data_IF_852577967743
#
_entry.id   IF_852577967743
#
_cell.length_a   1.000
_cell.length_b   1.000
_cell.length_c   1.000
_cell.angle_alpha   90.00
_cell.angle_beta   90.00
_cell.angle_gamma   90.00
#
_symmetry.space_group_name_H-M   'P 1'
#
loop_
_entity.id
_entity.type
_entity.pdbx_description
1 polymer ?
#
# COMPACT_ATOMS: atom_id res chain seq x y z
N UNK A 1 -22.99 -55.52 32.85
CA UNK A 1 -22.55 -56.09 31.70
C UNK A 1 -21.61 -55.13 30.79
N UNK A 2 -21.44 -53.85 30.71
CA UNK A 2 -20.45 -52.90 30.34
C UNK A 2 -19.06 -54.05 29.72
N UNK A 3 -19.35 -53.54 27.94
CA UNK A 3 -18.57 -54.18 27.35
C UNK A 3 -17.29 -52.63 26.85
N UNK A 4 -16.53 -52.89 27.52
CA UNK A 4 -15.11 -51.99 26.97
C UNK A 4 -14.77 -52.11 25.89
N UNK A 5 -15.08 -51.34 24.74
CA UNK A 5 -14.24 -51.13 23.10
C UNK A 5 -12.36 -50.56 23.60
N UNK A 6 -11.53 -51.44 22.96
CA UNK A 6 -10.54 -50.95 22.95
C UNK A 6 -10.33 -50.96 21.30
N UNK A 7 -9.79 -49.74 21.35
CA UNK A 7 -9.66 -49.05 20.20
C UNK A 7 -7.30 -48.87 20.08
N UNK A 8 -7.13 -49.40 19.47
CA UNK A 8 -5.49 -49.22 19.17
C UNK A 8 -5.46 -48.31 17.94
N UNK A 9 -4.85 -47.18 18.48
CA UNK A 9 -4.15 -46.56 17.84
C UNK A 9 -3.20 -46.38 17.35
N UNK A 10 -2.43 -46.81 16.14
CA UNK A 10 -0.84 -46.69 16.33
C UNK A 10 -0.75 -45.39 15.83
N UNK A 11 0.51 -44.52 16.76
CA UNK A 11 0.89 -42.84 16.46
C UNK A 11 2.07 -43.09 15.65
N UNK A 12 2.10 -42.69 14.71
CA UNK A 12 3.72 -42.46 14.27
C UNK A 12 4.66 -41.24 14.89
N UNK A 13 5.48 -42.00 15.27
CA UNK A 13 6.97 -41.59 16.19
C UNK A 13 7.57 -40.04 14.87
N UNK A 14 7.76 -39.24 15.42
CA UNK A 14 8.30 -38.07 15.15
C UNK A 14 9.28 -38.24 15.01
N UNK A 15 10.23 -38.00 13.86
CA UNK A 15 11.70 -37.94 13.56
C UNK A 15 12.45 -36.91 14.73
N UNK A 16 13.63 -37.69 15.29
CA UNK A 16 14.45 -37.03 16.37
C UNK A 16 15.74 -36.93 15.93
N UNK A 17 16.10 -35.57 15.92
CA UNK A 17 17.70 -34.90 15.56
C UNK A 17 18.33 -35.90 16.09
N UNK A 18 19.33 -35.87 15.80
CA UNK A 18 20.70 -36.93 16.00
C UNK A 18 21.84 -35.65 16.32
N UNK A 19 22.34 -35.29 17.64
CA UNK A 19 23.23 -34.70 18.00
C UNK A 19 24.73 -34.99 17.68
N UNK A 20 25.25 -34.27 16.70
CA UNK A 20 26.81 -34.66 16.38
C UNK A 20 27.60 -34.03 17.72
N UNK A 21 28.65 -34.50 18.49
CA UNK A 21 29.82 -34.30 19.54
C UNK A 21 30.49 -33.86 18.67
N UNK A 22 31.08 -32.48 19.76
CA UNK A 22 32.07 -31.66 19.19
C UNK A 22 33.35 -32.78 20.19
N UNK A 23 34.51 -32.46 19.23
CA UNK A 23 35.73 -32.71 19.30
C UNK A 23 37.22 -31.65 19.41
N UNK A 24 37.49 -31.41 20.69
CA UNK A 24 38.52 -30.60 20.79
C UNK A 24 39.95 -30.27 20.00
N UNK A 25 39.99 -29.10 19.63
CA UNK A 25 41.13 -28.42 19.41
C UNK A 25 42.42 -28.42 19.44
N UNK A 26 43.15 -28.41 18.56
CA UNK A 26 45.11 -28.86 18.36
C UNK A 26 45.23 -27.45 17.73
N UNK A 27 46.04 -26.39 18.65
CA UNK A 27 46.37 -25.26 18.07
C UNK A 27 47.73 -25.57 17.06
N UNK A 28 48.40 -25.03 15.97
CA UNK A 28 49.13 -24.91 15.28
C UNK A 28 49.17 -23.77 14.66
N UNK A 29 50.40 -23.08 14.36
CA UNK A 29 50.20 -21.84 13.79
C UNK A 29 50.18 -21.51 12.58
N UNK A 30 50.15 -19.62 12.56
CA UNK A 30 50.27 -18.90 11.35
C UNK A 30 50.96 -18.94 10.76
N UNK A 31 50.41 -19.33 9.28
CA UNK A 31 51.02 -18.63 7.64
C UNK A 31 50.13 -18.22 6.89
N UNK A 32 49.36 -17.16 7.00
CA UNK A 32 48.48 -16.87 5.89
C UNK A 32 49.38 -16.64 4.40
N UNK A 33 49.18 -17.65 3.87
CA UNK A 33 49.02 -17.16 1.99
C UNK A 33 48.14 -16.01 1.60
N UNK A 34 47.89 -15.55 1.35
CA UNK A 34 46.92 -14.15 1.11
C UNK A 34 46.81 -15.42 -0.40
N UNK A 35 45.43 -15.77 -0.49
CA UNK A 35 44.68 -16.03 -1.24
C UNK A 35 44.50 -15.42 -1.82
N UNK A 36 44.63 -14.16 -3.45
CA UNK A 36 44.04 -13.22 -3.92
C UNK A 36 42.36 -13.57 -4.40
N UNK A 37 41.77 -12.69 -3.70
CA UNK A 37 40.15 -13.00 -4.14
C UNK A 37 40.28 -12.30 -5.82
N UNK A 38 39.26 -13.49 -6.69
CA UNK A 38 39.22 -13.32 -7.91
C UNK A 38 38.32 -11.48 -7.90
N UNK A 39 38.70 -10.81 -8.67
CA UNK A 39 38.11 -9.12 -9.02
C UNK A 39 36.76 -9.90 -9.75
N UNK A 40 35.64 -9.57 -9.10
CA UNK A 40 34.81 -9.63 -9.29
C UNK A 40 34.20 -8.24 -9.90
N UNK A 41 34.60 -7.82 -10.83
CA UNK A 41 34.25 -6.82 -11.65
C UNK A 41 32.66 -7.12 -12.67
N UNK A 42 31.82 -6.94 -11.55
CA UNK A 42 30.53 -6.32 -11.90
C UNK A 42 29.67 -6.18 -10.70
N UNK A 43 29.00 -5.32 -10.24
CA UNK A 43 27.92 -5.16 -8.95
C UNK A 43 27.11 -5.92 -9.51
N UNK A 44 26.37 -6.47 -8.36
CA UNK A 44 25.01 -7.73 -8.56
C UNK A 44 24.09 -6.69 -9.50
N UNK A 45 23.42 -7.75 -10.50
CA UNK A 45 21.92 -6.91 -11.25
C UNK A 45 21.45 -6.37 -9.98
N UNK A 46 20.84 -4.90 -10.74
CA UNK A 46 20.23 -4.60 -9.65
C UNK A 46 18.61 -4.99 -10.15
N UNK A 47 18.18 -5.07 -9.47
CA UNK A 47 16.91 -5.43 -9.25
C UNK A 47 16.13 -4.93 -10.10
N UNK A 48 15.07 -5.95 -10.78
CA UNK A 48 14.28 -5.05 -12.03
C UNK A 48 13.49 -3.90 -11.63
N UNK A 49 12.96 -3.82 -10.18
CA UNK A 49 12.33 -2.88 -9.58
C UNK A 49 12.73 -1.69 -9.53
N UNK A 50 14.61 -1.56 -8.97
CA UNK A 50 15.54 -0.78 -8.79
C UNK A 50 15.37 -0.02 -9.78
N UNK A 51 15.67 -0.51 -11.14
CA UNK A 51 15.99 -0.13 -12.51
C UNK A 51 14.83 1.01 -13.11
N UNK A 52 13.88 0.79 -12.86
CA UNK A 52 12.54 1.30 -12.83
C UNK A 52 12.32 2.35 -12.07
N UNK A 53 12.96 2.54 -10.47
CA UNK A 53 12.70 3.64 -9.94
C UNK A 53 13.84 4.72 -10.02
N UNK A 54 14.60 4.32 -10.35
CA UNK A 54 15.76 5.63 -10.54
C UNK A 54 15.28 5.94 -12.12
N UNK A 55 15.00 5.58 -12.75
CA UNK A 55 14.50 6.35 -14.19
C UNK A 55 12.67 6.67 -13.78
N UNK A 56 12.14 7.02 -12.58
CA UNK A 56 11.17 7.39 -12.65
C UNK A 56 11.83 8.58 -11.47
N UNK A 57 12.58 8.01 -10.75
CA UNK A 57 13.14 9.58 -9.89
C UNK A 57 13.55 10.58 -10.64
N UNK A 58 14.60 10.43 -11.71
CA UNK A 58 14.87 11.29 -12.54
C UNK A 58 14.02 11.72 -13.21
N UNK A 59 12.47 10.77 -13.81
CA UNK A 59 11.27 11.82 -14.85
C UNK A 59 10.42 13.12 -13.63
N UNK A 60 10.90 12.39 -12.48
CA UNK A 60 9.44 13.03 -11.36
C UNK A 60 10.02 14.40 -11.13
N UNK A 61 11.59 14.32 -11.29
CA UNK A 61 12.36 15.60 -11.15
C UNK A 61 12.12 16.47 -12.46
N UNK A 62 12.22 15.92 -13.61
CA UNK A 62 11.80 16.81 -14.88
C UNK A 62 10.44 17.01 -15.12
N UNK A 63 9.61 16.33 -13.95
CA UNK A 63 7.92 16.39 -14.21
C UNK A 63 7.54 18.18 -14.07
N UNK A 64 7.59 18.59 -14.70
CA UNK A 64 7.38 19.86 -14.37
C UNK A 64 5.37 20.56 -14.28
N UNK A 65 5.30 20.24 -12.70
CA UNK A 65 3.52 20.21 -12.91
C UNK A 65 3.15 21.45 -13.28
N UNK A 66 3.74 22.63 -13.02
CA UNK A 66 3.33 23.89 -13.79
C UNK A 66 2.88 23.86 -14.74
N UNK A 67 3.22 23.00 -15.98
CA UNK A 67 3.00 22.74 -17.11
C UNK A 67 1.66 22.03 -17.28
N UNK A 68 0.93 21.30 -16.53
CA UNK A 68 -0.17 20.88 -16.50
C UNK A 68 -1.46 22.29 -15.91
N UNK A 69 -0.96 23.08 -14.82
CA UNK A 69 -1.67 24.18 -14.36
C UNK A 69 -1.33 25.35 -15.43
N UNK A 70 -0.62 25.42 -16.32
CA UNK A 70 -1.15 26.72 -17.23
C UNK A 70 -1.92 26.22 -18.38
N UNK A 71 -2.87 24.90 -18.72
CA UNK A 71 -3.73 24.39 -19.47
C UNK A 71 -5.44 24.82 -18.62
N UNK A 72 -5.65 26.34 -18.30
CA UNK A 72 -6.78 26.86 -18.29
C UNK A 72 -7.33 27.13 -19.04
N UNK A 73 -8.77 26.99 -19.21
CA UNK A 73 -10.38 27.17 -19.52
C UNK A 73 -10.28 27.36 -21.24
N UNK A 74 -9.45 28.18 -22.10
CA UNK A 74 -9.85 28.77 -23.11
C UNK A 74 -8.61 28.19 -24.70
N UNK A 75 -8.35 27.10 -24.16
CA UNK A 75 -7.69 26.48 -25.75
C UNK A 75 -8.59 25.85 -26.56
N UNK A 76 -8.50 26.01 -28.06
CA UNK A 76 -9.05 25.41 -28.74
C UNK A 76 -8.62 23.88 -28.86
N UNK A 77 -9.18 22.36 -28.71
CA UNK A 77 -8.98 20.99 -28.33
C UNK A 77 -8.54 20.58 -30.15
N UNK A 78 -7.36 20.72 -29.77
CA UNK A 78 -5.92 20.21 -31.17
C UNK A 78 -5.49 19.34 -30.32
N UNK A 79 -5.49 17.56 -30.67
CA UNK A 79 -4.91 16.86 -30.44
C UNK A 79 -4.52 16.47 -28.81
N UNK A 80 -5.17 16.55 -27.68
CA UNK A 80 -5.18 15.60 -26.49
C UNK A 80 -4.85 14.36 -26.97
N UNK A 81 -3.68 13.85 -27.45
CA UNK A 81 -2.77 12.47 -27.58
C UNK A 81 -2.37 12.76 -25.99
N UNK A 82 -3.13 12.44 -24.83
CA UNK A 82 -3.33 12.05 -23.86
C UNK A 82 -2.11 11.46 -23.08
N UNK A 83 -1.13 11.41 -22.51
CA UNK A 83 -0.08 10.94 -22.32
C UNK A 83 0.00 9.74 -21.72
N UNK A 84 -0.14 8.88 -22.74
CA UNK A 84 -0.75 7.46 -22.29
C UNK A 84 0.65 6.86 -21.61
N UNK A 85 1.89 7.17 -21.78
CA UNK A 85 2.88 6.69 -21.30
C UNK A 85 2.44 7.70 -20.04
N UNK A 86 1.92 8.61 -19.10
CA UNK A 86 1.90 8.99 -17.79
C UNK A 86 0.53 8.23 -17.27
N UNK A 87 -0.22 8.01 -18.03
CA UNK A 87 -1.67 6.53 -17.36
C UNK A 87 -0.87 5.80 -17.31
N UNK A 88 -0.20 5.65 -17.64
CA UNK A 88 0.41 3.81 -17.97
C UNK A 88 1.54 3.14 -16.76
N UNK A 89 2.15 4.49 -16.19
CA UNK A 89 2.95 4.17 -15.00
C UNK A 89 2.69 4.81 -13.64
N UNK A 90 1.68 5.50 -13.49
CA UNK A 90 0.74 6.04 -12.40
C UNK A 90 -0.12 5.55 -12.16
N UNK A 91 -0.50 4.58 -12.82
CA UNK A 91 -2.00 3.81 -12.97
C UNK A 91 -2.50 3.28 -11.63
N UNK A 92 -3.89 3.63 -11.60
CA UNK A 92 -4.26 3.25 -10.17
C UNK A 92 -4.08 1.66 -9.99
N UNK A 93 -3.57 1.68 -8.88
CA UNK A 93 -3.36 0.13 -8.64
C UNK A 93 -3.49 -0.19 -7.33
N UNK A 94 -4.28 -1.67 -7.51
CA UNK A 94 -4.55 -2.73 -6.50
C UNK A 94 -3.93 -3.13 -5.48
N UNK A 95 -2.13 -3.06 -5.68
CA UNK A 95 -1.17 -3.31 -5.33
C UNK A 95 -0.58 -2.17 -4.29
N UNK A 96 -0.76 -0.76 -4.54
CA UNK A 96 -0.18 0.16 -4.17
C UNK A 96 -0.18 0.50 -2.96
N UNK A 97 -1.30 -0.28 -2.04
CA UNK A 97 -2.06 -0.64 -0.62
C UNK A 97 -2.03 -1.74 -0.56
N UNK A 98 -2.17 -2.47 0.53
CA UNK A 98 -2.89 -3.56 1.07
C UNK A 98 -3.79 -3.02 2.72
N UNK A 99 -4.91 -3.50 2.60
CA UNK A 99 -6.07 -3.07 3.55
C UNK A 99 -5.85 -4.30 4.60
N UNK A 100 -6.37 -4.09 5.79
CA UNK A 100 -6.04 -4.95 7.11
C UNK A 100 -7.41 -5.25 7.80
N UNK A 101 -7.38 -6.20 8.40
CA UNK A 101 -8.16 -5.90 9.67
C UNK A 101 -7.32 -6.19 10.78
N UNK A 102 -8.19 -5.63 12.04
CA UNK A 102 -7.51 -5.95 13.34
C UNK A 102 -7.71 -7.24 13.82
N UNK A 103 -6.27 -7.90 14.38
CA UNK A 103 -6.71 -9.39 14.79
C UNK A 103 -8.29 -9.46 15.98
N UNK A 104 -8.35 -8.60 16.77
CA UNK A 104 -9.51 -8.18 17.50
C UNK A 104 -10.79 -7.24 17.06
N UNK A 105 -11.99 -7.62 16.54
CA UNK A 105 -12.47 -6.38 15.64
C UNK A 105 -13.35 -5.49 16.89
N UNK A 106 -12.96 -5.66 17.78
CA UNK A 106 -13.16 -4.65 19.07
C UNK A 106 -12.68 -3.60 19.08
N UNK A 107 -11.54 -3.57 18.04
CA UNK A 107 -10.77 -2.65 18.17
C UNK A 107 -11.63 -1.45 17.29
N UNK A 108 -12.21 -1.82 16.29
CA UNK A 108 -12.86 -0.88 15.26
C UNK A 108 -13.99 -0.36 16.26
N UNK A 109 -14.38 -0.62 17.34
CA UNK A 109 -15.69 0.44 17.90
C UNK A 109 -15.22 1.96 18.66
N UNK A 110 -14.06 1.52 18.80
CA UNK A 110 -13.34 2.87 19.55
C UNK A 110 -12.57 4.03 18.50
N UNK A 111 -12.62 3.64 17.34
CA UNK A 111 -11.55 4.10 16.21
C UNK A 111 -12.53 5.06 15.14
N UNK A 112 -12.31 5.82 14.79
CA UNK A 112 -12.63 6.69 13.75
C UNK A 112 -12.69 6.53 12.13
N UNK A 113 -12.64 6.76 11.44
CA UNK A 113 -12.69 6.27 10.13
C UNK A 113 -11.08 6.65 9.45
N UNK A 114 -10.55 7.64 9.63
CA UNK A 114 -9.23 8.18 9.29
C UNK A 114 -8.13 7.17 10.16
N UNK A 115 -8.41 7.22 11.75
CA UNK A 115 -7.63 6.12 12.00
C UNK A 115 -7.68 4.67 11.67
N UNK A 116 -9.06 4.12 11.24
CA UNK A 116 -8.98 2.74 10.83
C UNK A 116 -8.14 3.05 9.70
N UNK A 117 -8.07 3.78 8.80
CA UNK A 117 -7.19 4.00 7.47
C UNK A 117 -5.87 4.27 7.89
N UNK A 118 -5.64 5.31 8.47
CA UNK A 118 -4.10 5.25 9.04
C UNK A 118 -2.86 4.06 9.88
N UNK A 119 -4.00 3.02 10.85
CA UNK A 119 -3.42 2.10 11.25
C UNK A 119 -3.62 0.95 10.58
N UNK A 120 -4.53 0.43 9.40
CA UNK A 120 -4.75 -0.92 8.91
C UNK A 120 -4.71 -0.48 7.50
N UNK A 121 -3.47 0.34 6.98
CA UNK A 121 -3.40 0.38 5.75
C UNK A 121 -1.96 0.58 5.29
N UNK A 122 -1.48 -0.33 5.02
CA UNK A 122 0.26 -0.81 4.78
C UNK A 122 0.37 -0.19 3.38
N UNK A 123 0.93 0.96 2.79
CA UNK A 123 1.14 1.62 1.84
C UNK A 123 2.59 1.30 1.05
N UNK A 124 2.83 0.56 0.10
CA UNK A 124 4.22 -0.20 -0.50
C UNK A 124 5.17 1.03 -0.71
N UNK A 125 6.71 0.94 -0.52
CA UNK A 125 7.52 1.99 -0.35
C UNK A 125 7.79 3.38 -1.57
N UNK A 126 6.96 2.36 -2.72
CA UNK A 126 7.12 3.26 -3.72
C UNK A 126 5.85 4.48 -3.80
N UNK A 127 5.16 4.21 -3.61
CA UNK A 127 4.05 4.95 -3.37
C UNK A 127 3.93 6.07 -1.99
N UNK A 128 4.67 5.20 -0.69
CA UNK A 128 4.64 6.15 -0.45
C UNK A 128 5.84 7.18 0.11
N UNK A 129 6.35 7.08 -1.15
CA UNK A 129 7.65 7.85 -1.21
C UNK A 129 6.33 9.16 -2.32
N UNK A 130 6.34 8.16 -3.18
CA UNK A 130 5.11 9.46 -3.90
C UNK A 130 4.52 10.66 -3.43
N UNK A 131 3.31 10.03 -1.96
CA UNK A 131 2.80 10.67 -1.15
C UNK A 131 3.41 11.51 -0.11
N UNK A 132 4.53 10.96 0.23
CA UNK A 132 5.48 12.16 0.89
C UNK A 132 5.57 13.30 -0.02
N UNK A 133 6.50 13.18 -0.71
CA UNK A 133 6.89 14.20 -2.40
C UNK A 133 6.03 15.09 -2.30
N UNK A 134 4.42 14.65 -2.51
CA UNK A 134 3.24 15.94 -2.95
C UNK A 134 3.05 16.20 -1.54
N UNK A 135 3.17 15.64 -0.05
CA UNK A 135 2.90 15.99 1.17
C UNK A 135 3.58 17.17 1.19
N UNK A 136 4.90 17.00 1.23
CA UNK A 136 5.93 17.83 1.19
C UNK A 136 5.55 19.76 0.42
N UNK A 137 4.79 19.54 -0.52
CA UNK A 137 4.27 20.52 -1.58
C UNK A 137 3.29 21.28 -1.38
N UNK A 138 3.15 20.39 -0.32
CA UNK A 138 1.09 21.00 0.07
C UNK A 138 0.87 21.57 1.99
N UNK A 139 1.81 21.14 2.78
CA UNK A 139 2.01 21.21 3.48
C UNK A 139 2.20 22.79 4.03
N UNK A 140 1.65 23.40 5.29
CA UNK A 140 2.05 24.95 5.25
C UNK A 140 3.17 24.75 6.24
N UNK A 141 3.50 25.80 7.02
CA UNK A 141 4.87 26.49 8.10
C UNK A 141 4.56 25.60 9.35
N UNK A 142 3.11 25.05 9.38
CA UNK A 142 3.04 23.87 10.42
C UNK A 142 2.87 22.47 10.23
N UNK A 143 3.71 22.42 9.25
CA UNK A 143 3.98 20.64 8.42
C UNK A 143 2.50 19.94 8.26
N UNK A 144 1.60 20.33 8.51
CA UNK A 144 0.68 19.63 8.10
C UNK A 144 -0.35 20.38 6.95
N UNK A 145 -1.04 19.76 5.82
CA UNK A 145 -2.15 20.34 4.98
C UNK A 145 -3.21 21.08 6.07
N UNK A 146 -3.52 22.12 5.48
CA UNK A 146 -4.78 22.56 5.81
C UNK A 146 -5.61 22.23 5.07
N UNK A 147 -6.98 21.94 5.18
CA UNK A 147 -8.41 21.15 4.55
C UNK A 147 -8.23 22.15 2.90
N UNK A 148 -8.44 23.40 2.99
CA UNK A 148 -8.12 23.83 1.96
C UNK A 148 -7.32 23.90 0.83
N UNK A 149 -6.18 22.83 1.00
CA UNK A 149 -5.19 22.29 0.02
C UNK A 149 -5.20 21.17 -0.36
N UNK A 150 -6.29 20.69 0.43
CA UNK A 150 -6.46 18.58 0.39
C UNK A 150 -6.77 18.02 -0.58
N UNK A 151 -7.74 18.96 -1.56
CA UNK A 151 -8.44 18.42 -2.53
C UNK A 151 -7.00 18.91 -3.83
N UNK A 152 -6.53 19.70 -3.97
CA UNK A 152 -5.67 20.13 -4.61
C UNK A 152 -4.34 18.60 -4.69
N UNK A 153 -4.00 18.60 -3.12
CA UNK A 153 -2.84 17.98 -3.18
C UNK A 153 -3.41 16.21 -3.44
N UNK A 154 -4.52 15.99 -3.29
CA UNK A 154 -5.32 14.21 -3.72
C UNK A 154 -5.42 14.33 -5.14
N UNK A 155 -5.48 15.76 -5.99
CA UNK A 155 -5.98 15.56 -7.34
C UNK A 155 -4.57 15.31 -7.96
N UNK A 156 -3.38 15.50 -7.13
CA UNK A 156 -2.13 15.94 -8.01
C UNK A 156 -1.46 14.28 -7.16
N UNK A 157 -2.11 13.26 -6.94
CA UNK A 157 -1.97 11.79 -6.69
C UNK A 157 -2.13 10.99 -7.71
N UNK A 158 -3.45 11.31 -8.27
CA UNK A 158 -4.73 10.69 -8.80
C UNK A 158 -4.53 11.45 -10.03
N UNK A 159 -3.52 12.14 -10.54
CA UNK A 159 -2.91 12.37 -12.30
C UNK A 159 -4.07 13.32 -12.69
N UNK A 160 -4.99 13.78 -11.37
CA UNK A 160 -6.15 14.80 -12.25
C UNK A 160 -7.11 13.83 -12.36
N UNK A 161 -7.17 12.37 -12.05
CA UNK A 161 -8.31 12.00 -12.14
C UNK A 161 -9.63 11.91 -11.30
N UNK A 162 -9.61 12.58 -10.07
CA UNK A 162 -10.31 12.92 -9.14
C UNK A 162 -10.89 13.91 -9.39
N UNK A 163 -12.32 13.72 -9.27
CA UNK A 163 -13.89 15.05 -9.71
C UNK A 163 -13.73 15.47 -8.02
N UNK A 164 -14.31 16.34 -7.77
CA UNK A 164 -14.94 17.51 -6.73
C UNK A 164 -15.55 16.66 -5.93
N UNK A 165 -16.76 15.67 -6.60
CA UNK A 165 -17.65 14.79 -5.89
C UNK A 165 -17.04 13.24 -5.48
N UNK A 166 -16.13 12.79 -6.12
CA UNK A 166 -15.29 12.09 -5.28
C UNK A 166 -14.18 12.41 -4.50
N UNK A 167 -13.80 13.35 -4.26
CA UNK A 167 -13.14 14.32 -2.98
C UNK A 167 -14.07 14.41 -1.62
N UNK A 168 -15.42 14.96 -2.16
CA UNK A 168 -16.43 15.33 -1.03
C UNK A 168 -16.45 13.59 -0.34
N UNK A 169 -17.14 12.74 -1.20
CA UNK A 169 -17.36 11.57 -0.93
C UNK A 169 -16.42 10.57 0.34
N UNK A 170 -14.61 11.24 -0.53
CA UNK A 170 -13.48 10.73 0.52
C UNK A 170 -13.73 11.58 1.57
N UNK A 171 -13.61 12.91 2.18
CA UNK A 171 -13.66 13.62 3.26
C UNK A 171 -14.67 13.04 4.11
N UNK A 172 -16.25 13.05 3.46
CA UNK A 172 -17.17 12.38 4.30
C UNK A 172 -17.25 11.64 4.77
N UNK A 173 -16.57 10.24 3.87
CA UNK A 173 -16.24 8.90 4.40
C UNK A 173 -15.40 8.65 5.72
N UNK A 174 -13.99 9.45 5.45
CA UNK A 174 -13.07 9.72 6.28
C UNK A 174 -13.68 10.83 8.20
N UNK A 175 -14.37 11.24 7.87
CA UNK A 175 -15.40 12.33 8.82
C UNK A 175 -14.20 13.30 8.99
N UNK A 176 -13.57 13.78 7.41
CA UNK A 176 -12.51 15.00 7.59
C UNK A 176 -13.78 16.16 7.59
N UNK A 177 -13.21 17.51 8.97
CA UNK A 177 -14.31 18.48 8.66
C UNK A 177 -12.94 19.60 8.43
N UNK A 178 -13.71 20.62 7.92
CA UNK A 178 -13.10 22.07 7.58
C UNK A 178 -11.94 22.46 8.27
N UNK A 179 -11.84 22.54 9.52
CA UNK A 179 -10.79 22.82 10.58
C UNK A 179 -10.10 21.41 10.80
N UNK A 180 -10.11 20.19 10.05
CA UNK A 180 -8.50 19.47 9.96
C UNK A 180 -7.20 19.93 9.21
N UNK A 181 -6.61 19.23 9.98
CA UNK A 181 -4.98 19.66 9.29
C UNK A 181 -4.61 18.31 9.38
N UNK A 182 -4.07 18.17 8.59
CA UNK A 182 -3.69 16.46 7.86
C UNK A 182 -2.52 16.73 8.03
N UNK A 183 -1.66 15.39 8.90
CA UNK A 183 -0.52 14.92 8.75
C UNK A 183 0.36 13.98 7.74
N UNK A 184 1.33 13.60 7.90
CA UNK A 184 1.67 12.80 6.47
C UNK A 184 1.32 11.52 6.56
N UNK A 185 0.95 10.98 7.43
CA UNK A 185 0.43 9.24 7.83
C UNK A 185 -1.24 10.06 7.75
N UNK A 186 -1.81 10.89 7.91
CA UNK A 186 -3.20 10.86 7.61
C UNK A 186 -3.36 10.90 6.06
N UNK A 187 -2.35 12.01 5.57
CA UNK A 187 -2.52 12.08 3.89
C UNK A 187 -2.49 10.88 2.98
N UNK A 188 -1.18 10.18 3.58
CA UNK A 188 -0.78 9.09 3.26
C UNK A 188 -1.80 8.17 3.02
N UNK A 189 -2.26 7.44 3.85
CA UNK A 189 -3.92 7.13 4.28
C UNK A 189 -5.15 7.22 3.33
N UNK A 190 -5.49 8.91 3.45
CA UNK A 190 -6.34 9.22 2.79
C UNK A 190 -5.96 8.72 1.09
N UNK A 191 -4.92 8.98 0.45
CA UNK A 191 -4.45 9.16 -0.76
C UNK A 191 -4.44 7.62 -1.33
N UNK A 192 -3.82 6.67 -0.45
CA UNK A 192 -4.15 5.22 -0.34
C UNK A 192 -5.91 4.52 -0.66
N UNK A 193 -6.53 5.58 0.27
CA UNK A 193 -7.80 4.92 0.10
C UNK A 193 -8.24 5.90 -0.81
N UNK A 194 -8.30 7.17 -1.35
CA UNK A 194 -8.78 7.76 -2.49
C UNK A 194 -8.55 6.47 -4.07
N UNK A 195 -7.00 6.22 -3.62
CA UNK A 195 -6.73 5.22 -5.19
C UNK A 195 -7.16 4.24 -5.47
N UNK A 196 -7.19 3.25 -4.00
CA UNK A 196 -8.51 1.94 -4.29
C UNK A 196 -9.59 2.55 -4.22
N UNK A 197 -10.58 3.49 -4.12
CA UNK A 197 -11.88 3.67 -4.16
C UNK A 197 -11.77 3.97 -6.11
N UNK A 198 -10.51 4.82 -6.67
CA UNK A 198 -11.17 4.49 -7.69
C UNK A 198 -10.57 4.02 -8.91
N UNK A 199 -9.66 2.60 -8.47
CA UNK A 199 -9.08 1.66 -8.94
C UNK A 199 -10.13 0.98 -9.60
N UNK A 200 -11.41 0.78 -8.77
CA UNK A 200 -12.50 -0.05 -8.68
C UNK A 200 -13.32 0.63 -10.13
N UNK A 201 -13.67 2.07 -9.94
CA UNK A 201 -14.32 2.58 -11.06
C UNK A 201 -13.75 2.85 -12.48
N UNK A 202 -12.41 2.72 -12.42
CA UNK A 202 -11.71 3.16 -13.56
C UNK A 202 -10.96 1.87 -14.39
N UNK A 203 -10.61 0.78 -13.88
CA UNK A 203 -10.26 -0.48 -14.61
C UNK A 203 -11.01 -1.09 -15.55
N UNK A 204 -10.87 -1.16 -17.18
CA UNK A 204 -11.54 -2.09 -17.75
C UNK A 204 -11.15 -3.32 -17.87
N UNK A 205 -12.27 -4.07 -18.36
CA UNK A 205 -12.20 -5.63 -18.10
C UNK A 205 -11.09 -6.25 -18.90
N UNK A 206 -10.72 -5.60 -19.95
CA UNK A 206 -9.12 -6.28 -20.01
C UNK A 206 -8.16 -5.78 -19.01
N UNK A 207 -8.06 -5.26 -18.22
CA UNK A 207 -7.01 -4.85 -17.41
C UNK A 207 -7.61 -5.60 -16.14
N UNK A 208 -8.62 -6.36 -15.75
CA UNK A 208 -8.71 -6.81 -14.17
C UNK A 208 -7.87 -8.22 -14.23
N UNK A 209 -7.26 -8.77 -14.97
CA UNK A 209 -7.07 -10.03 -15.24
C UNK A 209 -5.30 -9.73 -14.85
N UNK A 210 -4.61 -8.30 -14.98
CA UNK A 210 -3.39 -8.01 -14.90
C UNK A 210 -3.53 -7.77 -13.33
N UNK A 211 -1.67 -8.00 -12.71
CA UNK A 211 -1.78 -8.81 -11.19
C UNK A 211 -1.79 -6.98 -10.79
N UNK A 212 -1.35 -6.09 -11.20
CA UNK A 212 -1.69 -4.82 -10.68
C UNK A 212 -3.07 -4.24 -10.51
N UNK A 213 -4.06 -5.32 -10.67
CA UNK A 213 -5.76 -4.78 -10.26
C UNK A 213 -6.15 -5.66 -9.80
N UNK A 214 -5.49 -6.41 -9.33
CA UNK A 214 -5.65 -7.46 -8.32
C UNK A 214 -5.53 -7.18 -6.67
N UNK A 215 -6.23 -7.80 -5.75
CA UNK A 215 -5.72 -7.43 -4.50
C UNK A 215 -4.93 -8.48 -4.25
N UNK A 216 -4.26 -7.98 -3.07
CA UNK A 216 -2.92 -9.07 -2.49
C UNK A 216 -4.04 -10.04 -1.69
N UNK A 217 -3.15 -11.64 -2.36
CA UNK A 217 -4.53 -12.80 -1.80
C UNK A 217 -4.48 -12.68 0.21
N UNK A 218 -3.49 -12.07 0.73
CA UNK A 218 -3.72 -11.91 2.07
C UNK A 218 -4.52 -11.16 2.62
N UNK A 219 -4.84 -9.77 1.48
CA UNK A 219 -5.53 -9.03 1.64
C UNK A 219 -7.08 -9.79 1.59
N UNK A 220 -7.53 -10.15 0.46
CA UNK A 220 -8.84 -11.41 0.40
C UNK A 220 -8.75 -11.99 1.08
N UNK A 221 -7.77 -12.76 1.51
CA UNK A 221 -8.12 -13.50 3.13
C UNK A 221 -8.62 -12.35 4.33
N UNK A 222 -7.88 -11.93 4.96
CA UNK A 222 -8.10 -11.19 5.63
C UNK A 222 -9.85 -10.40 5.81
N UNK A 223 -10.42 -9.82 4.39
CA UNK A 223 -11.46 -9.73 4.37
C UNK A 223 -12.62 -10.69 3.57
N UNK A 224 -12.36 -12.20 4.11
CA UNK A 224 -13.06 -12.89 3.57
C UNK A 224 -14.16 -13.29 4.93
N UNK A 225 -15.37 -13.49 4.67
CA UNK A 225 -16.24 -13.40 5.73
C UNK A 225 -16.36 -12.33 6.80
N UNK A 226 -16.08 -11.12 5.85
CA UNK A 226 -16.33 -10.06 6.75
C UNK A 226 -17.54 -9.77 7.38
N UNK A 227 -18.58 -9.91 7.09
CA UNK A 227 -19.80 -9.84 7.72
C UNK A 227 -20.10 -10.97 8.91
N UNK A 228 -19.59 -11.66 8.83
CA UNK A 228 -19.39 -12.67 10.17
C UNK A 228 -18.38 -11.89 11.28
N UNK A 229 -17.41 -11.67 10.74
CA UNK A 229 -15.94 -10.98 11.28
C UNK A 229 -16.93 -9.77 12.20
N UNK A 230 -17.83 -9.08 11.57
CA UNK A 230 -18.26 -7.77 12.38
C UNK A 230 -19.60 -8.29 12.90
N UNK A 231 -20.09 -9.44 13.30
CA UNK A 231 -21.05 -9.64 13.98
C UNK A 231 -20.46 -9.68 15.53
N UNK A 232 -21.99 -8.69 15.71
CA UNK A 232 -21.44 -8.31 17.51
C UNK A 232 -20.76 -7.39 17.71
N UNK A 233 -20.09 -6.62 16.91
CA UNK A 233 -19.01 -5.48 17.41
C UNK A 233 -19.96 -4.75 16.48
N UNK A 234 -20.13 -3.20 17.29
CA UNK A 234 -20.74 -2.00 17.28
C UNK A 234 -19.30 -0.98 16.42
N UNK A 235 -19.15 -1.47 15.38
CA UNK A 235 -18.38 -0.64 14.48
C UNK A 235 -19.04 0.40 13.72
N UNK A 236 -18.24 1.78 13.90
CA UNK A 236 -18.93 3.17 13.03
C UNK A 236 -19.41 2.73 11.92
N UNK A 237 -20.56 3.19 11.47
CA UNK A 237 -21.15 2.59 10.22
C UNK A 237 -20.33 3.43 9.20
N UNK A 238 -19.90 4.38 8.67
CA UNK A 238 -18.58 4.76 7.98
C UNK A 238 -17.45 4.05 7.94
N UNK A 239 -17.05 3.48 8.66
CA UNK A 239 -15.80 2.44 8.68
C UNK A 239 -16.39 1.04 7.99
N UNK A 240 -17.60 0.78 8.48
CA UNK A 240 -18.27 -0.42 7.86
C UNK A 240 -18.30 -0.45 6.46
N UNK A 241 -18.94 0.92 5.91
CA UNK A 241 -18.88 1.10 4.47
C UNK A 241 -17.27 1.36 3.73
N UNK A 242 -16.73 1.66 4.37
CA UNK A 242 -14.73 1.31 4.45
C UNK A 242 -15.03 0.37 4.13
N UNK A 243 -15.14 -0.64 4.38
CA UNK A 243 -14.79 -2.03 4.85
C UNK A 243 -15.69 -3.02 3.24
N UNK A 244 -16.78 -2.21 3.25
CA UNK A 244 -17.28 -2.63 2.21
C UNK A 244 -17.05 -2.90 0.86
N UNK A 245 -16.46 -0.93 0.64
CA UNK A 245 -16.07 -0.77 -0.57
C UNK A 245 -14.49 -1.21 -1.03
N UNK A 246 -13.84 -1.78 0.28
CA UNK A 246 -12.98 -2.73 -0.07
C UNK A 246 -12.79 -3.76 -0.47
N UNK A 247 -13.86 -4.84 0.41
CA UNK A 247 -13.93 -6.03 -0.04
C UNK A 247 -14.09 -6.22 -1.62
#
# INVERSE_FOLDING_TARGET
KNKDIKVDLEVPSLPTFEDKKKDKKEKRKADRHLVSQPKHETPPPKDPEDDLDDQLKQRLKNFDFNIMEMMGEDSPRKNVQKATWVTGRLALSQQSSRFTLPIDMARLEQMTPLDYVKNFCIIKRRRKKLYQDIFVKHKDKTGQIPFKDLEKALTMVLVNTLTSDDYKRIVELLDISDSTRVDVDGFSAMAALAERLMCSTHVSQEQVDQPDYQKEKIECADFSALEWKLTGVQVNPKIVRILKELN
#
